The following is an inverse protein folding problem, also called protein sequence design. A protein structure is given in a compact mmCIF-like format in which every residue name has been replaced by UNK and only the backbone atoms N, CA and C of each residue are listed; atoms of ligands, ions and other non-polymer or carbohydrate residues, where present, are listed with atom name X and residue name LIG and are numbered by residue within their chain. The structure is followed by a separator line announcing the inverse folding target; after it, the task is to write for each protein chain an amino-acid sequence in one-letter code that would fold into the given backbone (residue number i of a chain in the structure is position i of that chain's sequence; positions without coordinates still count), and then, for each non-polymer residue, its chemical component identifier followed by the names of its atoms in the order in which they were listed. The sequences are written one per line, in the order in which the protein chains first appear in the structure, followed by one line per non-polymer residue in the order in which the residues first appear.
data_IF_794670093857
#
_entry.id   IF_794670093857
#
_cell.length_a   1.000
_cell.length_b   1.000
_cell.length_c   1.000
_cell.angle_alpha   90.00
_cell.angle_beta   90.00
_cell.angle_gamma   90.00
#
_symmetry.space_group_name_H-M   'P 1'
#
loop_
_entity.id
_entity.type
_entity.pdbx_description
1 polymer ?
#
# COMPACT_ATOMS: atom_id res chain seq x y z
N UNK A 1 7.43 -21.88 47.27
CA UNK A 1 6.94 -20.81 46.64
C UNK A 1 7.42 -20.80 44.65
N UNK A 2 6.79 -20.84 44.06
CA UNK A 2 7.23 -20.88 42.73
C UNK A 2 7.45 -19.69 41.99
N UNK A 3 8.31 -19.06 42.02
CA UNK A 3 8.10 -17.74 41.47
C UNK A 3 7.97 -17.83 39.86
N UNK A 4 6.81 -17.20 39.38
CA UNK A 4 6.05 -16.89 38.12
C UNK A 4 6.70 -15.52 37.26
N UNK A 5 7.41 -15.84 36.52
CA UNK A 5 8.15 -14.77 35.94
C UNK A 5 7.23 -14.42 34.89
N UNK A 6 6.70 -12.66 34.26
CA UNK A 6 6.13 -12.14 34.03
C UNK A 6 5.91 -12.32 32.41
N UNK A 7 4.58 -12.99 31.64
CA UNK A 7 4.41 -13.94 30.40
C UNK A 7 4.30 -12.18 29.42
N UNK A 8 4.73 -11.36 29.99
CA UNK A 8 4.06 -9.87 29.09
C UNK A 8 5.75 -9.55 28.48
N UNK A 9 6.98 -9.71 28.80
CA UNK A 9 8.14 -9.85 27.89
C UNK A 9 8.82 -10.69 26.67
N UNK A 10 7.75 -11.93 26.66
CA UNK A 10 8.20 -12.97 25.82
C UNK A 10 7.23 -12.27 24.21
N UNK A 11 5.91 -11.78 24.11
CA UNK A 11 5.82 -11.22 23.47
C UNK A 11 6.15 -10.09 22.60
N UNK A 12 7.43 -8.83 23.44
CA UNK A 12 7.79 -8.02 22.45
C UNK A 12 9.11 -8.46 21.88
N UNK A 13 9.51 -9.64 22.31
CA UNK A 13 11.00 -10.25 21.59
C UNK A 13 10.16 -10.40 20.52
N UNK A 14 8.99 -11.34 20.50
CA UNK A 14 8.71 -12.06 19.49
C UNK A 14 8.34 -10.97 17.94
N UNK A 15 7.61 -9.80 18.54
CA UNK A 15 7.02 -9.18 17.70
C UNK A 15 8.31 -8.22 17.01
N UNK A 16 9.30 -7.89 17.57
CA UNK A 16 11.10 -7.47 17.23
C UNK A 16 11.46 -8.83 16.25
N UNK A 17 11.66 -9.82 16.88
CA UNK A 17 12.18 -11.03 15.75
C UNK A 17 11.54 -11.18 14.42
N UNK A 18 9.74 -11.02 14.53
CA UNK A 18 9.34 -11.01 13.14
C UNK A 18 9.09 -10.01 12.38
N UNK A 19 9.66 -8.43 12.65
CA UNK A 19 9.93 -7.45 12.27
C UNK A 19 11.05 -7.04 11.15
N UNK A 20 12.23 -7.85 12.70
CA UNK A 20 13.61 -7.94 11.22
C UNK A 20 13.77 -9.06 10.59
N UNK A 21 12.50 -10.05 10.75
CA UNK A 21 13.15 -11.71 9.71
C UNK A 21 12.38 -10.65 8.22
N UNK A 22 11.30 -9.99 8.73
CA UNK A 22 10.52 -9.40 7.13
C UNK A 22 11.42 -8.48 6.62
N UNK A 23 12.24 -7.63 7.54
CA UNK A 23 13.17 -6.61 6.93
C UNK A 23 14.29 -7.31 5.90
N UNK A 24 15.29 -8.45 7.05
CA UNK A 24 15.79 -9.20 6.06
C UNK A 24 15.37 -10.00 4.86
N UNK A 25 14.09 -10.56 4.68
CA UNK A 25 13.77 -11.06 3.44
C UNK A 25 13.93 -10.14 2.36
N UNK A 26 13.01 -8.84 2.67
CA UNK A 26 12.71 -7.53 1.78
C UNK A 26 14.13 -7.39 1.33
N UNK A 27 15.38 -7.43 1.77
CA UNK A 27 16.62 -6.66 2.13
C UNK A 27 17.21 -7.86 0.65
N UNK A 28 17.05 -9.00 1.10
CA UNK A 28 17.10 -10.37 0.36
C UNK A 28 17.07 -10.15 -1.27
N UNK A 29 15.22 -9.64 -1.13
CA UNK A 29 14.76 -9.91 -2.86
C UNK A 29 15.18 -8.37 -3.09
N UNK A 30 15.41 -7.39 -2.50
CA UNK A 30 16.26 -5.96 -2.95
C UNK A 30 17.60 -6.38 -3.59
N UNK A 31 18.13 -6.93 -2.75
CA UNK A 31 19.36 -7.52 -3.16
C UNK A 31 19.35 -8.33 -4.74
N UNK A 32 18.37 -9.16 -4.76
CA UNK A 32 18.18 -9.71 -5.97
C UNK A 32 17.78 -9.23 -6.96
N UNK A 33 17.45 -8.58 -6.88
CA UNK A 33 16.22 -7.25 -8.40
C UNK A 33 17.53 -6.53 -8.61
N UNK A 34 18.40 -5.95 -7.53
CA UNK A 34 19.54 -5.09 -7.64
C UNK A 34 20.76 -5.69 -8.47
N UNK A 35 20.90 -7.52 -8.37
CA UNK A 35 22.09 -8.19 -8.91
C UNK A 35 21.74 -8.45 -10.18
N UNK A 36 20.22 -8.38 -10.31
CA UNK A 36 19.49 -8.55 -11.64
C UNK A 36 19.52 -7.13 -12.48
N UNK A 37 19.05 -6.32 -12.13
CA UNK A 37 18.95 -5.24 -12.68
C UNK A 37 20.41 -4.90 -13.24
N UNK A 38 21.43 -5.23 -12.44
CA UNK A 38 23.24 -4.79 -12.73
C UNK A 38 23.59 -5.49 -13.79
N UNK A 39 23.13 -6.85 -13.97
CA UNK A 39 23.74 -7.88 -15.18
C UNK A 39 22.66 -7.89 -16.25
N UNK A 40 21.58 -6.99 -16.30
CA UNK A 40 20.82 -6.59 -17.44
C UNK A 40 22.05 -5.50 -17.91
N UNK A 41 22.40 -4.41 -17.04
CA UNK A 41 22.80 -3.63 -17.23
C UNK A 41 24.45 -3.91 -17.68
N UNK A 42 24.70 -4.49 -17.50
CA UNK A 42 26.37 -5.42 -18.12
C UNK A 42 26.16 -5.69 -18.98
N UNK A 43 24.87 -6.59 -19.38
CA UNK A 43 25.00 -6.61 -20.76
C UNK A 43 24.81 -5.68 -21.66
N UNK A 44 23.87 -4.80 -21.44
CA UNK A 44 23.64 -3.28 -22.74
C UNK A 44 24.89 -2.78 -22.34
N UNK A 45 25.65 -2.81 -21.89
CA UNK A 45 27.14 -2.13 -21.71
C UNK A 45 27.85 -2.90 -22.61
N UNK A 46 27.98 -3.95 -22.27
CA UNK A 46 28.83 -4.67 -23.29
C UNK A 46 28.39 -5.16 -24.99
N UNK A 47 27.07 -4.91 -25.66
CA UNK A 47 26.34 -4.77 -26.32
C UNK A 47 26.65 -3.59 -27.50
N UNK A 48 26.68 -2.47 -26.36
CA UNK A 48 26.84 -0.95 -26.90
C UNK A 48 28.40 -0.47 -27.29
N UNK A 49 29.12 -1.63 -26.55
CA UNK A 49 31.03 -1.93 -26.68
C UNK A 49 31.18 -2.84 -27.60
N UNK A 50 30.30 -3.22 -28.43
CA UNK A 50 30.22 -4.47 -29.82
C UNK A 50 29.78 -3.79 -30.56
N UNK A 51 29.05 -2.56 -30.91
CA UNK A 51 28.84 -1.96 -31.49
C UNK A 51 29.90 -0.89 -31.97
N UNK A 52 30.76 0.03 -31.14
CA UNK A 52 31.84 1.09 -31.46
C UNK A 52 32.61 0.45 -32.20
N UNK A 53 33.16 -0.74 -31.70
CA UNK A 53 34.61 -1.42 -32.43
C UNK A 53 34.15 -1.47 -34.07
N UNK A 54 33.15 -1.03 -34.57
CA UNK A 54 32.89 -1.52 -36.21
C UNK A 54 32.60 -0.17 -36.98
N UNK A 55 33.28 0.91 -36.33
CA UNK A 55 32.74 2.23 -36.86
C UNK A 55 33.82 3.43 -36.68
N UNK A 56 35.19 3.23 -36.33
CA UNK A 56 36.09 4.07 -36.32
C UNK A 56 37.06 3.40 -37.38
N UNK A 57 37.18 3.23 -38.44
CA UNK A 57 38.37 3.67 -39.23
C UNK A 57 37.82 4.76 -40.01
N UNK A 58 39.46 5.05 -40.62
CA UNK A 58 38.95 6.73 -41.33
C UNK A 58 38.46 7.95 -40.44
N UNK A 59 39.46 8.69 -39.89
CA UNK A 59 40.06 10.23 -40.04
C UNK A 59 41.04 10.63 -39.38
N UNK A 60 42.09 10.92 -40.18
CA UNK A 60 43.20 12.16 -40.11
C UNK A 60 43.96 12.79 -39.14
N UNK A 61 45.07 12.36 -38.98
CA UNK A 61 46.41 13.27 -38.68
C UNK A 61 46.59 14.84 -38.33
N UNK A 62 46.54 14.74 -37.23
CA UNK A 62 47.37 16.17 -36.90
C UNK A 62 47.74 16.43 -35.88
N UNK A 63 48.97 16.49 -36.22
CA UNK A 63 50.25 17.27 -34.95
C UNK A 63 50.46 17.98 -34.65
N UNK A 64 51.42 18.92 -33.42
CA UNK A 64 51.31 19.37 -32.36
C UNK A 64 51.93 20.65 -32.49
N UNK A 65 51.06 21.56 -31.84
CA UNK A 65 51.98 23.17 -32.14
C UNK A 65 51.67 23.83 -30.23
N UNK A 66 53.20 23.81 -29.41
CA UNK A 66 53.08 23.87 -28.73
C UNK A 66 53.30 25.47 -28.33
N UNK A 67 52.28 26.01 -27.08
CA UNK A 67 52.75 27.38 -26.47
C UNK A 67 52.35 27.39 -25.04
N UNK A 68 53.58 27.77 -24.25
CA UNK A 68 54.32 28.07 -22.94
C UNK A 68 53.37 29.67 -22.70
N UNK A 69 52.75 29.65 -21.55
CA UNK A 69 53.03 30.72 -20.87
C UNK A 69 52.61 30.94 -19.35
N UNK A 70 53.00 31.16 -18.40
CA UNK A 70 53.12 30.54 -16.96
C UNK A 70 52.36 31.36 -16.46
N UNK A 71 51.96 31.04 -15.45
CA UNK A 71 51.18 31.35 -14.12
C UNK A 71 50.41 32.91 -13.02
N UNK A 72 49.63 32.71 -12.28
CA UNK A 72 49.41 33.48 -11.25
C UNK A 72 48.54 32.53 -10.69
N UNK A 73 48.72 32.25 -9.38
CA UNK A 73 48.66 31.35 -8.37
C UNK A 73 46.85 31.65 -8.02
N UNK A 74 46.40 30.85 -7.73
CA UNK A 74 44.64 30.55 -7.10
C UNK A 74 44.21 29.26 -7.29
N UNK A 75 45.45 28.25 -6.40
CA UNK A 75 44.73 26.67 -6.82
C UNK A 75 43.69 26.34 -6.08
N UNK A 76 42.77 26.30 -7.11
CA UNK A 76 41.69 25.86 -6.84
C UNK A 76 41.75 24.35 -8.00
N UNK A 77 42.35 23.50 -7.07
CA UNK A 77 42.61 22.20 -7.29
C UNK A 77 41.28 21.93 -8.61
N UNK A 78 41.15 21.71 -9.67
CA UNK A 78 39.66 21.12 -10.94
C UNK A 78 39.53 20.05 -10.62
N UNK A 79 38.88 19.90 -9.56
CA UNK A 79 37.54 18.65 -9.01
C UNK A 79 37.13 18.29 -10.14
N UNK A 80 37.73 17.16 -10.61
CA UNK A 80 36.74 17.10 -11.78
C UNK A 80 35.38 16.77 -11.84
N UNK A 81 34.23 17.44 -11.85
CA UNK A 81 33.02 17.28 -12.12
C UNK A 81 32.40 15.91 -12.57
N UNK A 82 31.95 15.28 -12.11
CA UNK A 82 31.04 14.23 -13.34
C UNK A 82 29.28 14.44 -12.93
N UNK A 83 28.79 15.14 -13.98
CA UNK A 83 27.64 15.41 -14.04
C UNK A 83 26.92 14.21 -13.93
N UNK A 84 26.00 14.02 -12.62
CA UNK A 84 24.45 12.90 -13.20
C UNK A 84 23.55 13.65 -13.59
N UNK A 85 22.72 13.68 -15.20
CA UNK A 85 21.36 14.46 -15.28
C UNK A 85 20.69 12.61 -16.05
N UNK A 86 19.72 13.20 -15.49
CA UNK A 86 18.45 12.02 -15.48
C UNK A 86 17.04 12.18 -15.79
N UNK A 87 16.48 12.02 -16.61
CA UNK A 87 14.83 12.67 -17.42
C UNK A 87 14.34 11.71 -17.33
N UNK A 88 13.42 11.19 -16.82
CA UNK A 88 11.99 10.23 -16.81
C UNK A 88 10.21 10.73 -17.39
N UNK A 89 10.10 10.16 -18.47
CA UNK A 89 8.81 10.52 -19.09
C UNK A 89 7.73 9.41 -18.45
N UNK A 90 6.48 10.28 -18.54
CA UNK A 90 5.31 9.36 -17.65
C UNK A 90 4.13 10.46 -18.58
N UNK A 91 2.95 9.37 -19.06
CA UNK A 91 1.65 9.71 -19.53
C UNK A 91 0.96 9.31 -18.69
N UNK A 92 -0.11 10.45 -17.93
CA UNK A 92 -1.26 9.90 -17.38
C UNK A 92 -2.68 10.44 -18.69
N UNK A 93 -3.02 8.84 -19.11
CA UNK A 93 -4.35 9.88 -19.65
C UNK A 93 -5.71 10.33 -18.63
N UNK A 94 -6.58 10.94 -19.35
CA UNK A 94 -7.66 11.22 -18.79
C UNK A 94 -7.25 12.21 -17.40
N UNK A 95 -5.91 12.65 -16.86
CA UNK A 95 -6.13 13.23 -15.76
C UNK A 95 -5.32 14.92 -16.25
N UNK A 96 -5.42 15.35 -15.08
CA UNK A 96 -5.42 16.59 -15.37
C UNK A 96 -3.98 17.03 -14.58
N UNK A 97 -2.83 18.28 -15.41
CA UNK A 97 -1.79 18.47 -15.16
C UNK A 97 -1.72 18.90 -13.55
N UNK A 98 -2.45 19.14 -12.84
CA UNK A 98 -3.09 19.68 -11.19
C UNK A 98 -3.39 18.59 -10.67
N UNK A 99 -4.39 17.75 -11.05
CA UNK A 99 -4.38 16.24 -10.38
C UNK A 99 -3.18 15.36 -10.43
N UNK A 100 -2.31 15.25 -11.74
CA UNK A 100 -0.92 14.39 -11.46
C UNK A 100 -0.03 15.07 -10.40
N UNK A 101 0.40 16.82 -10.62
CA UNK A 101 0.76 17.57 -9.29
C UNK A 101 0.45 17.06 -8.16
N UNK A 102 -0.80 17.11 -7.82
CA UNK A 102 -1.42 16.97 -6.41
C UNK A 102 -1.04 15.49 -6.27
N UNK A 103 -1.18 14.65 -6.82
CA UNK A 103 -0.77 13.02 -7.02
C UNK A 103 0.66 12.75 -6.28
N UNK A 104 1.57 13.49 -7.16
CA UNK A 104 3.22 13.45 -6.72
C UNK A 104 3.36 14.15 -5.40
N UNK A 105 2.64 15.22 -5.10
CA UNK A 105 3.07 15.92 -3.99
C UNK A 105 2.32 14.50 -2.52
N UNK A 106 1.42 14.23 -2.86
CA UNK A 106 0.92 12.95 -1.53
C UNK A 106 1.50 12.10 -1.89
N UNK A 107 1.90 11.29 -2.63
CA UNK A 107 2.23 9.69 -2.91
C UNK A 107 3.81 9.95 -3.00
N UNK A 108 4.64 10.90 -3.83
CA UNK A 108 5.93 11.09 -3.60
C UNK A 108 6.51 11.93 -2.74
N UNK A 109 6.26 13.00 -2.40
CA UNK A 109 6.50 13.98 -1.57
C UNK A 109 6.21 13.50 -0.33
N UNK A 110 5.38 13.63 -0.10
CA UNK A 110 4.50 12.87 2.00
C UNK A 110 4.64 11.90 1.79
N UNK A 111 5.33 10.54 1.29
CA UNK A 111 4.82 8.54 1.14
C UNK A 111 6.02 8.15 0.75
N UNK A 112 6.92 9.25 0.41
CA UNK A 112 8.83 8.35 -0.55
C UNK A 112 8.05 7.59 -2.35
N UNK A 113 6.90 7.97 -2.60
CA UNK A 113 6.97 7.39 -3.75
C UNK A 113 6.54 5.74 -3.66
N UNK A 114 6.27 4.97 -2.56
CA UNK A 114 6.67 3.91 -3.03
C UNK A 114 7.48 2.79 -2.75
N UNK A 115 8.07 3.64 -2.35
CA UNK A 115 9.74 2.81 -1.54
C UNK A 115 9.70 2.97 -0.20
N UNK A 116 10.33 2.06 0.21
CA UNK A 116 10.70 1.30 1.67
C UNK A 116 11.54 2.56 2.05
N UNK A 117 10.76 3.38 2.25
CA UNK A 117 11.60 4.51 2.53
C UNK A 117 10.91 5.08 3.54
N UNK A 118 11.19 6.10 4.63
CA UNK A 118 10.40 6.87 5.92
C UNK A 118 10.54 8.34 5.84
N UNK A 119 9.43 9.17 5.40
CA UNK A 119 9.26 10.12 4.96
C UNK A 119 9.20 11.20 6.56
N UNK A 120 9.62 12.15 6.86
CA UNK A 120 9.39 13.11 7.81
C UNK A 120 9.29 14.09 7.27
N UNK A 121 8.19 14.98 7.20
CA UNK A 121 7.84 15.94 6.65
C UNK A 121 8.31 17.41 7.69
N UNK A 122 8.55 18.24 7.52
CA UNK A 122 9.13 19.31 8.18
C UNK A 122 8.36 20.62 7.51
N UNK A 123 7.43 21.53 8.32
CA UNK A 123 6.80 22.51 7.36
C UNK A 123 7.64 24.11 8.28
N UNK A 124 7.95 24.79 7.73
CA UNK A 124 8.60 25.70 8.32
C UNK A 124 8.04 26.97 7.80
N UNK A 125 7.18 27.67 8.44
CA UNK A 125 6.28 29.11 7.94
C UNK A 125 7.40 30.18 8.40
N UNK A 126 8.03 30.38 7.17
CA UNK A 126 9.12 31.55 7.56
C UNK A 126 7.85 32.98 6.12
N UNK A 127 7.84 34.09 7.21
CA UNK A 127 7.46 35.31 6.97
C UNK A 127 6.49 35.60 6.14
N UNK A 128 6.14 34.85 4.54
CA UNK A 128 5.68 34.75 3.46
C UNK A 128 5.19 33.63 2.92
N UNK A 129 5.90 32.51 3.04
CA UNK A 129 6.19 31.06 2.02
C UNK A 129 6.31 30.50 2.83
N UNK A 130 5.58 29.19 2.30
CA UNK A 130 5.52 27.80 3.00
C UNK A 130 6.61 27.26 2.37
N UNK A 131 7.70 26.73 2.88
CA UNK A 131 8.58 26.48 2.49
C UNK A 131 8.17 24.64 3.19
N UNK A 132 8.77 23.67 1.88
CA UNK A 132 8.27 22.43 2.60
C UNK A 132 9.44 21.63 1.81
N UNK A 133 9.56 21.41 3.41
CA UNK A 133 10.63 20.55 4.04
C UNK A 133 10.81 18.98 4.13
N UNK A 134 11.37 18.09 3.10
CA UNK A 134 11.51 16.68 4.52
C UNK A 134 12.68 15.60 4.62
N UNK A 135 12.91 14.48 5.06
CA UNK A 135 13.91 14.42 5.56
C UNK A 135 13.45 12.90 5.12
N UNK A 136 14.57 12.29 4.56
CA UNK A 136 14.18 10.79 3.82
C UNK A 136 15.08 9.83 4.97
N UNK A 137 14.14 8.34 5.22
CA UNK A 137 14.72 7.91 6.35
C UNK A 137 14.97 6.64 5.38
N UNK A 138 16.22 5.78 5.52
CA UNK A 138 17.21 5.80 6.37
C UNK A 138 18.78 6.68 6.12
N UNK A 139 18.32 7.08 4.52
CA UNK A 139 19.42 8.14 4.59
C UNK A 139 20.18 9.31 4.44
N UNK A 140 19.04 10.23 5.41
CA UNK A 140 19.10 11.12 5.97
C UNK A 140 19.17 11.98 4.89
N UNK A 141 18.32 11.98 3.89
CA UNK A 141 18.29 13.09 2.96
C UNK A 141 17.45 13.93 3.33
N UNK A 142 17.98 15.64 3.08
CA UNK A 142 17.32 16.53 3.01
C UNK A 142 16.61 17.04 1.74
N UNK A 143 15.25 17.43 1.81
CA UNK A 143 14.82 17.61 0.40
C UNK A 143 14.23 19.21 0.57
N UNK A 144 13.92 20.53 -0.13
CA UNK A 144 13.59 21.40 0.22
C UNK A 144 12.58 21.61 -1.01
N UNK A 145 11.51 22.02 -1.19
CA UNK A 145 10.63 22.09 -2.58
C UNK A 145 10.88 23.78 -2.53
N UNK A 146 11.22 24.36 -3.55
CA UNK A 146 11.83 25.92 -3.86
C UNK A 146 10.81 26.54 -4.88
N UNK A 147 9.76 25.70 -5.40
CA UNK A 147 9.32 26.70 -6.24
C UNK A 147 7.89 25.58 -6.24
N UNK A 148 6.53 25.85 -6.36
CA UNK A 148 5.39 25.51 -6.38
C UNK A 148 4.46 26.03 -7.16
N UNK A 149 4.52 26.23 -8.11
CA UNK A 149 3.27 27.06 -9.03
C UNK A 149 1.77 26.65 -8.92
N UNK A 150 1.20 27.40 -8.04
CA UNK A 150 -0.40 26.88 -7.59
C UNK A 150 -1.25 26.56 -9.25
N UNK A 151 -1.58 25.45 -9.09
CA UNK A 151 -2.21 24.96 -10.01
C UNK A 151 -4.02 25.42 -9.39
N UNK A 152 -4.18 26.22 -10.86
CA UNK A 152 -5.92 25.98 -10.80
C UNK A 152 -6.62 24.85 -11.75
N UNK A 153 -7.71 24.54 -11.43
CA UNK A 153 -8.13 23.36 -12.22
C UNK A 153 -7.93 23.75 -13.96
N UNK A 154 -8.25 24.86 -14.47
CA UNK A 154 -7.91 24.43 -15.77
C UNK A 154 -6.41 24.67 -16.15
N UNK A 155 -5.32 24.83 -15.18
CA UNK A 155 -3.85 25.15 -15.36
C UNK A 155 -3.21 23.74 -16.73
N UNK A 156 -3.16 24.53 -18.16
CA UNK A 156 -2.27 23.48 -18.99
C UNK A 156 -0.97 22.53 -18.46
N UNK A 157 -0.15 23.56 -17.61
CA UNK A 157 1.27 23.11 -16.69
C UNK A 157 1.31 24.05 -15.65
N UNK A 158 2.07 22.82 -14.81
CA UNK A 158 2.58 23.36 -13.18
C UNK A 158 3.81 22.52 -13.33
N UNK A 159 4.74 23.22 -12.55
CA UNK A 159 5.80 23.10 -12.43
C UNK A 159 6.47 23.05 -10.89
N UNK A 160 6.81 21.60 -10.53
CA UNK A 160 7.75 21.94 -8.58
C UNK A 160 9.12 21.47 -9.17
N UNK A 161 9.73 22.73 -8.49
CA UNK A 161 11.31 22.37 -8.14
C UNK A 161 11.42 22.59 -6.70
N UNK A 162 12.36 21.32 -6.94
CA UNK A 162 13.25 21.23 -5.19
C UNK A 162 14.57 20.93 -5.12
N UNK A 163 15.54 21.52 -3.93
CA UNK A 163 16.56 21.04 -3.67
C UNK A 163 17.41 19.90 -3.11
N UNK A 164 18.06 18.97 -3.55
CA UNK A 164 18.88 18.25 -1.58
C UNK A 164 19.77 19.34 -1.27
N UNK A 165 19.01 19.70 -0.48
CA UNK A 165 20.31 20.17 1.12
C UNK A 165 21.47 20.11 1.51
N UNK A 166 20.96 18.64 2.18
CA UNK A 166 21.22 17.35 2.83
C UNK A 166 21.55 16.34 1.94
N UNK A 167 22.57 16.11 1.50
CA UNK A 167 22.42 14.77 0.58
C UNK A 167 22.58 13.24 1.72
N UNK A 168 23.16 13.61 2.70
CA UNK A 168 23.38 12.78 3.95
C UNK A 168 24.33 11.94 4.09
N UNK A 169 25.07 11.01 5.46
CA UNK A 169 26.26 10.70 5.69
C UNK A 169 26.31 9.38 4.81
N UNK A 170 25.38 8.82 3.50
CA UNK A 170 25.87 8.05 2.87
C UNK A 170 26.08 8.01 1.39
N UNK A 171 26.30 9.59 0.93
CA UNK A 171 26.27 9.75 -0.19
C UNK A 171 27.59 10.92 -0.09
N UNK A 172 28.34 10.59 0.72
CA UNK A 172 29.45 11.63 0.17
C UNK A 172 29.94 12.19 -0.81
N UNK A 173 29.96 11.44 -1.75
CA UNK A 173 30.39 11.83 -2.84
C UNK A 173 29.58 12.67 -4.14
N UNK A 174 28.50 12.73 -3.46
CA UNK A 174 27.37 14.26 -4.24
C UNK A 174 28.35 15.46 -3.73
N UNK A 175 28.19 16.38 -4.59
CA UNK A 175 28.89 17.74 -4.40
C UNK A 175 27.55 18.51 -4.21
N UNK A 176 28.08 19.02 -2.51
CA UNK A 176 26.81 20.15 -1.64
C UNK A 176 25.88 20.70 -2.31
N UNK A 177 24.98 21.27 -2.65
CA UNK A 177 23.99 21.97 -2.75
C UNK A 177 24.23 21.57 -4.64
N UNK A 178 24.36 20.75 -5.30
CA UNK A 178 24.41 20.43 -6.56
C UNK A 178 23.39 19.90 -6.74
N UNK A 179 22.80 19.75 -6.10
CA UNK A 179 21.62 18.65 -6.52
C UNK A 179 20.35 19.07 -6.71
N UNK A 180 20.13 19.22 -7.72
CA UNK A 180 18.48 19.81 -7.78
C UNK A 180 17.88 18.74 -8.40
N UNK A 181 16.55 19.14 -8.37
CA UNK A 181 15.28 18.35 -9.80
C UNK A 181 14.00 19.24 -9.86
N UNK A 182 13.53 19.03 -10.88
CA UNK A 182 12.45 20.02 -11.90
C UNK A 182 10.90 18.75 -12.10
N UNK A 183 10.11 18.47 -11.44
CA UNK A 183 9.18 17.85 -11.91
C UNK A 183 7.93 19.00 -12.61
N UNK A 184 7.59 18.62 -13.70
CA UNK A 184 6.81 19.47 -15.09
C UNK A 184 5.51 18.52 -15.30
N UNK A 185 4.50 19.29 -14.92
CA UNK A 185 3.00 18.20 -15.53
C UNK A 185 2.33 19.29 -16.89
N UNK A 186 2.05 18.59 -17.92
CA UNK A 186 1.63 19.37 -19.34
C UNK A 186 0.98 18.70 -19.87
N UNK A 187 -0.65 19.71 -19.87
CA UNK A 187 -1.37 18.89 -20.97
C UNK A 187 -1.13 18.18 -22.21
N UNK A 188 -1.76 16.93 -22.79
CA UNK A 188 -1.03 16.27 -23.50
C UNK A 188 -2.12 16.04 -24.74
N UNK A 189 -2.25 17.12 -25.83
CA UNK A 189 -3.17 17.30 -26.67
C UNK A 189 -3.81 15.74 -27.26
N UNK A 190 -2.55 15.26 -27.39
CA UNK A 190 -3.02 13.79 -28.00
C UNK A 190 -3.64 12.63 -27.22
N UNK A 191 -3.47 12.78 -25.93
CA UNK A 191 -4.10 11.83 -25.15
C UNK A 191 -5.08 12.47 -24.19
N UNK A 192 -5.52 13.11 -24.62
CA UNK A 192 -6.77 14.18 -23.60
C UNK A 192 -6.05 13.92 -22.09
N UNK A 193 -4.81 13.99 -21.70
CA UNK A 193 -4.02 13.71 -20.44
C UNK A 193 -3.29 14.52 -20.25
N UNK A 194 -2.81 14.59 -19.31
CA UNK A 194 -0.95 15.02 -19.00
C UNK A 194 0.02 14.26 -19.19
N UNK A 195 1.35 14.76 -19.18
CA UNK A 195 2.53 13.87 -19.69
C UNK A 195 3.14 15.11 -18.33
N UNK A 196 3.97 13.93 -17.53
CA UNK A 196 5.28 14.26 -16.19
C UNK A 196 6.26 14.13 -16.84
N UNK A 197 7.34 14.90 -16.93
CA UNK A 197 8.54 15.32 -16.96
C UNK A 197 9.22 15.50 -16.00
N UNK A 198 10.60 14.80 -15.12
CA UNK A 198 11.28 14.62 -13.87
C UNK A 198 12.19 14.66 -14.64
N UNK A 199 13.01 16.21 -14.57
CA UNK A 199 14.20 15.82 -14.46
C UNK A 199 15.20 15.95 -12.96
N UNK A 200 16.30 15.59 -12.99
CA UNK A 200 17.25 15.28 -11.84
C UNK A 200 18.27 15.82 -12.02
N UNK A 201 19.53 16.16 -11.45
CA UNK A 201 20.77 16.80 -11.81
C UNK A 201 21.32 17.05 -10.53
N UNK A 202 23.07 16.52 -10.37
CA UNK A 202 23.44 16.94 -9.26
C UNK A 202 25.21 16.41 -9.72
N UNK A 203 26.44 17.11 -9.41
CA UNK A 203 27.48 16.34 -9.44
C UNK A 203 28.13 15.67 -8.60
N UNK A 204 29.16 14.87 -9.30
CA UNK A 204 29.84 13.77 -8.05
C UNK A 204 31.07 13.61 -8.47
N UNK A 205 31.67 13.19 -7.51
CA UNK A 205 33.53 13.40 -7.42
C UNK A 205 33.41 12.09 -8.13
N UNK A 206 32.87 11.09 -7.47
CA UNK A 206 33.19 9.57 -8.67
C UNK A 206 31.78 8.67 -8.23
N UNK A 207 31.86 7.57 -9.07
CA UNK A 207 30.57 6.88 -8.80
C UNK A 207 29.42 6.80 -10.15
N UNK A 208 29.58 8.03 -11.35
CA UNK A 208 28.33 8.91 -11.74
C UNK A 208 27.20 7.76 -12.39
N UNK A 209 27.96 6.72 -13.24
CA UNK A 209 27.35 6.10 -13.36
C UNK A 209 26.26 5.06 -12.72
N UNK A 210 26.72 4.38 -11.62
CA UNK A 210 25.79 3.95 -10.49
C UNK A 210 25.19 5.00 -9.95
N UNK A 211 25.01 6.25 -9.55
CA UNK A 211 24.24 7.29 -9.46
C UNK A 211 23.27 7.86 -10.40
N UNK A 212 23.63 7.53 -11.36
CA UNK A 212 22.71 7.67 -12.56
C UNK A 212 21.75 6.72 -12.65
N UNK A 213 22.19 5.20 -12.83
CA UNK A 213 21.19 3.70 -12.49
C UNK A 213 20.61 4.31 -11.48
N UNK A 214 21.26 4.41 -10.40
CA UNK A 214 20.25 4.71 -9.03
C UNK A 214 18.84 5.49 -9.40
N UNK A 215 19.17 6.53 -9.35
CA UNK A 215 18.40 7.85 -9.56
C UNK A 215 17.41 7.22 -10.67
N UNK A 216 17.55 7.25 -12.09
CA UNK A 216 17.14 6.43 -12.48
C UNK A 216 15.74 5.35 -12.81
N UNK A 217 15.63 4.46 -11.52
CA UNK A 217 15.73 3.58 -10.75
C UNK A 217 14.35 4.32 -9.77
N UNK A 218 14.77 5.07 -9.15
CA UNK A 218 14.08 5.53 -7.73
C UNK A 218 13.08 6.62 -8.63
N UNK A 219 13.91 7.41 -9.33
CA UNK A 219 13.01 8.59 -9.75
C UNK A 219 11.45 7.51 -11.17
N UNK A 220 11.76 6.36 -11.55
CA UNK A 220 11.22 5.46 -12.45
C UNK A 220 10.21 4.94 -11.78
N UNK A 221 10.88 4.34 -10.64
CA UNK A 221 9.94 3.52 -9.49
C UNK A 221 8.97 4.90 -8.80
N UNK A 222 8.98 5.62 -8.39
CA UNK A 222 7.97 6.58 -7.74
C UNK A 222 7.25 7.73 -9.31
N UNK A 223 7.59 7.35 -9.93
CA UNK A 223 7.29 7.68 -11.39
C UNK A 223 5.73 6.72 -11.85
N UNK A 224 6.11 5.65 -11.83
CA UNK A 224 5.35 4.65 -11.91
C UNK A 224 4.29 4.30 -10.84
N UNK A 225 4.91 4.64 -9.48
CA UNK A 225 3.99 4.60 -8.24
C UNK A 225 2.47 5.71 -8.80
N UNK A 226 3.00 7.38 -9.20
CA UNK A 226 2.04 8.21 -9.07
C UNK A 226 1.26 7.76 -10.39
N UNK A 227 1.47 6.89 -10.95
CA UNK A 227 1.18 6.48 -12.52
C UNK A 227 -0.23 5.10 -12.02
N UNK A 228 0.08 4.34 -11.23
CA UNK A 228 -0.59 3.54 -10.44
C UNK A 228 -1.53 3.90 -9.56
N UNK A 229 -0.99 4.98 -9.04
CA UNK A 229 -2.22 5.88 -8.02
C UNK A 229 -3.37 6.27 -8.60
N UNK A 230 -2.77 7.32 -9.94
CA UNK A 230 -3.97 7.92 -11.24
C UNK A 230 -4.72 6.64 -11.81
N UNK A 231 -4.23 5.64 -11.84
CA UNK A 231 -4.92 4.37 -12.60
C UNK A 231 -6.45 4.36 -11.95
N UNK A 232 -7.19 3.87 -12.33
CA UNK A 232 -8.52 3.30 -12.87
C UNK A 232 -8.21 2.20 -11.02
N UNK A 233 -9.33 2.17 -9.72
CA UNK A 233 -9.18 1.33 -9.29
C UNK A 233 -9.27 0.16 -9.64
N UNK A 234 -9.31 -1.36 -8.65
CA UNK A 234 -9.81 -2.35 -8.73
C UNK A 234 -11.00 -2.39 -7.81
N UNK A 235 -11.89 -2.66 -8.10
CA UNK A 235 -13.26 -2.57 -7.69
C UNK A 235 -13.85 -3.80 -7.04
N UNK A 236 -13.55 -4.28 -5.76
CA UNK A 236 -14.40 -5.86 -5.25
C UNK A 236 -15.34 -4.97 -4.52
N UNK A 237 -16.80 -5.91 -5.03
CA UNK A 237 -18.33 -5.58 -4.38
C UNK A 237 -18.62 -6.89 -3.96
N UNK A 238 -18.81 -7.33 -2.72
CA UNK A 238 -19.69 -8.09 -2.25
C UNK A 238 -20.86 -7.93 -1.53
N UNK A 239 -21.63 -9.00 -1.99
CA UNK A 239 -23.02 -8.46 -1.32
C UNK A 239 -23.83 -9.77 -0.44
N UNK A 240 -24.53 -9.39 0.54
CA UNK A 240 -24.80 -10.72 1.56
C UNK A 240 -26.05 -10.11 2.07
N UNK A 241 -27.69 -11.36 1.83
CA UNK A 241 -28.51 -10.79 2.72
C UNK A 241 -28.29 -12.21 3.82
N UNK A 242 -28.58 -11.46 4.87
CA UNK A 242 -28.76 -11.77 6.38
C UNK A 242 -30.14 -12.06 6.75
N UNK A 243 -30.69 -12.98 7.06
CA UNK A 243 -32.16 -12.98 7.57
C UNK A 243 -31.82 -13.05 9.18
N UNK A 244 -32.40 -11.70 9.94
CA UNK A 244 -32.60 -11.58 10.60
C UNK A 244 -33.60 -10.34 11.62
N UNK A 245 -33.72 -10.14 12.30
CA UNK A 245 -35.08 -9.15 12.89
C UNK A 245 -34.73 -7.85 13.23
N UNK A 246 -33.23 -7.38 12.76
CA UNK A 246 -32.71 -6.18 13.27
C UNK A 246 -32.97 -5.24 12.14
N UNK A 247 -32.98 -3.72 12.48
CA UNK A 247 -33.07 -2.90 11.29
C UNK A 247 -31.67 -2.56 11.24
N UNK A 248 -31.63 -1.48 9.56
CA UNK A 248 -30.08 -1.63 8.85
C UNK A 248 -28.99 -0.56 10.16
N UNK A 249 -29.45 0.26 11.33
CA UNK A 249 -29.18 0.62 12.24
C UNK A 249 -28.64 0.10 12.48
N UNK A 250 -29.20 -0.98 13.58
CA UNK A 250 -28.83 -1.49 14.48
C UNK A 250 -27.76 -2.74 14.54
N UNK A 251 -27.28 -3.15 13.02
CA UNK A 251 -26.35 -3.93 12.32
C UNK A 251 -25.42 -3.05 11.98
N UNK A 252 -25.38 -1.73 11.32
CA UNK A 252 -24.42 -1.54 11.30
C UNK A 252 -23.39 -1.23 12.30
N UNK A 253 -24.53 -0.80 13.86
CA UNK A 253 -24.32 -0.65 14.90
C UNK A 253 -23.00 -2.05 15.53
N UNK A 254 -23.94 -3.07 15.06
CA UNK A 254 -22.80 -4.30 15.29
C UNK A 254 -22.15 -4.46 14.81
N UNK A 255 -22.21 -4.31 13.21
CA UNK A 255 -20.57 -4.33 12.58
C UNK A 255 -19.49 -3.32 13.14
N UNK A 256 -20.14 -1.97 13.59
CA UNK A 256 -19.02 -1.08 14.05
C UNK A 256 -18.08 -1.73 15.03
N UNK A 257 -19.04 -2.17 16.15
CA UNK A 257 -18.72 -2.93 17.58
C UNK A 257 -17.77 -3.98 17.12
N UNK A 258 -18.66 -4.93 16.31
CA UNK A 258 -17.83 -6.53 16.15
C UNK A 258 -16.96 -6.48 15.24
N UNK A 259 -16.87 -6.20 14.07
CA UNK A 259 -15.87 -6.15 12.83
C UNK A 259 -14.74 -4.58 13.23
N UNK A 260 -15.42 -3.23 13.52
CA UNK A 260 -14.16 -2.21 13.58
C UNK A 260 -13.48 -2.28 14.81
N UNK A 261 -14.41 -2.57 15.78
CA UNK A 261 -13.45 -2.37 17.41
C UNK A 261 -13.11 -3.55 17.34
N UNK A 262 -13.63 -4.54 17.68
CA UNK A 262 -13.15 -5.97 18.13
C UNK A 262 -12.71 -7.17 16.84
N UNK A 263 -12.44 -6.21 15.93
CA UNK A 263 -11.45 -7.30 14.56
C UNK A 263 -12.57 -8.31 14.06
N UNK A 264 -13.63 -8.57 14.48
CA UNK A 264 -14.53 -9.65 13.67
C UNK A 264 -14.35 -10.98 13.39
N UNK A 265 -13.60 -10.66 14.95
CA UNK A 265 -13.52 -12.49 15.07
C UNK A 265 -12.23 -12.64 14.00
N UNK A 266 -11.40 -12.22 13.52
CA UNK A 266 -10.35 -12.88 12.69
C UNK A 266 -9.28 -13.43 13.99
N UNK A 267 -8.27 -13.72 13.75
CA UNK A 267 -7.26 -14.27 14.46
C UNK A 267 -5.44 -12.85 15.00
N UNK A 268 -6.68 -11.69 15.46
CA UNK A 268 -5.94 -10.59 15.35
C UNK A 268 -5.99 -10.22 16.79
N UNK A 269 -5.16 -9.65 17.27
CA UNK A 269 -5.34 -8.50 18.64
C UNK A 269 -6.64 -7.25 18.20
N UNK A 270 -7.94 -7.63 19.04
CA UNK A 270 -8.34 -6.20 18.87
C UNK A 270 -8.26 -4.96 18.64
N UNK A 271 -8.62 -3.60 17.62
CA UNK A 271 -7.75 -2.72 17.45
C UNK A 271 -7.59 -1.13 18.57
N UNK A 272 -6.63 -1.07 18.48
CA UNK A 272 -6.61 0.17 18.94
C UNK A 272 -7.07 1.69 18.44
N UNK A 273 -7.98 2.20 19.13
CA UNK A 273 -8.48 3.41 18.88
C UNK A 273 -7.64 4.67 19.23
N UNK A 274 -7.30 5.22 18.58
CA UNK A 274 -7.29 6.19 18.75
C UNK A 274 -7.33 7.53 17.82
N UNK A 275 -7.12 8.89 18.69
CA UNK A 275 -7.60 10.20 17.95
C UNK A 275 -9.00 10.53 18.59
N UNK A 276 -9.49 11.81 17.93
CA UNK A 276 -10.64 11.90 18.63
C UNK A 276 -11.83 11.05 18.41
N UNK A 277 -12.58 10.43 19.82
CA UNK A 277 -13.73 9.69 19.52
C UNK A 277 -15.16 10.29 18.84
N UNK A 278 -16.04 9.28 18.80
CA UNK A 278 -17.54 9.94 17.86
C UNK A 278 -18.05 10.35 18.77
N UNK A 279 -18.15 11.74 18.77
CA UNK A 279 -19.03 12.37 19.48
C UNK A 279 -20.53 12.71 18.13
N UNK A 280 -21.04 11.91 17.81
CA UNK A 280 -22.72 12.43 17.07
C UNK A 280 -22.04 13.24 15.24
N UNK A 281 -21.96 12.39 14.45
CA UNK A 281 -22.42 12.36 12.82
C UNK A 281 -21.31 12.95 12.40
N UNK A 282 -20.36 13.61 12.68
CA UNK A 282 -18.71 13.92 11.65
C UNK A 282 -17.78 13.82 12.00
N UNK A 283 -17.25 13.03 13.31
CA UNK A 283 -16.27 13.07 13.87
C UNK A 283 -15.69 11.38 13.14
N UNK A 284 -14.00 11.90 12.47
CA UNK A 284 -13.62 10.84 11.74
C UNK A 284 -12.99 9.44 13.32
N UNK A 285 -13.47 8.89 12.94
CA UNK A 285 -12.85 7.60 13.91
C UNK A 285 -11.43 7.04 13.36
N UNK A 286 -10.68 7.10 13.89
CA UNK A 286 -9.16 6.22 14.04
C UNK A 286 -8.78 5.00 14.63
N UNK A 287 -8.36 3.81 13.88
CA UNK A 287 -7.98 2.54 14.88
C UNK A 287 -6.94 2.09 14.15
N UNK A 288 -5.93 1.48 14.86
CA UNK A 288 -4.66 1.30 14.48
C UNK A 288 -4.95 -0.55 14.93
N UNK A 289 -4.54 -1.04 13.44
CA UNK A 289 -4.44 -2.61 13.58
C UNK A 289 -3.27 -3.12 14.02
N UNK A 290 -2.88 -4.33 14.62
CA UNK A 290 -1.77 -4.69 15.08
C UNK A 290 -1.46 -6.33 14.81
N UNK A 291 -0.67 -7.11 14.45
CA UNK A 291 -0.15 -6.62 13.08
C UNK A 291 -1.03 -6.84 11.84
N UNK A 292 -0.67 -6.06 10.20
CA UNK A 292 0.10 -5.02 10.38
C UNK A 292 -0.45 -3.69 11.21
N UNK A 293 0.83 -2.43 11.19
CA UNK A 293 0.60 -1.10 12.06
C UNK A 293 -0.37 -0.68 11.05
N UNK A 294 -1.55 -0.96 10.78
CA UNK A 294 -3.02 -0.42 9.52
C UNK A 294 -3.21 0.65 10.48
N UNK A 295 -3.19 1.83 10.19
CA UNK A 295 -4.38 2.80 10.57
C UNK A 295 -5.73 3.16 9.52
N UNK A 296 -7.11 2.56 9.88
CA UNK A 296 -8.26 2.73 9.46
C UNK A 296 -9.03 4.27 10.00
N UNK A 297 -9.32 4.84 9.23
CA UNK A 297 -10.27 6.16 9.48
C UNK A 297 -11.55 5.45 8.67
N UNK A 298 -12.69 6.05 9.76
CA UNK A 298 -13.65 6.40 9.15
C UNK A 298 -13.78 7.64 8.62
N UNK A 299 -14.52 8.06 7.57
CA UNK A 299 -14.51 8.94 6.39
C UNK A 299 -15.78 9.64 6.27
N UNK A 300 -16.93 9.01 6.30
CA UNK A 300 -18.25 9.40 6.33
C UNK A 300 -18.89 8.06 7.10
N UNK A 301 -20.15 8.72 7.55
CA UNK A 301 -21.54 8.01 8.13
C UNK A 301 -22.53 8.36 7.37
N UNK A 302 -23.43 7.31 7.18
CA UNK A 302 -24.72 7.77 6.51
C UNK A 302 -25.87 6.91 6.95
N UNK A 303 -26.98 7.52 7.19
CA UNK A 303 -28.20 6.70 7.71
C UNK A 303 -29.50 7.89 7.57
N UNK A 304 -30.49 6.86 7.26
CA UNK A 304 -31.76 7.04 6.83
C UNK A 304 -32.88 5.97 7.56
N UNK A 305 -33.94 6.10 7.00
CA UNK A 305 -35.09 5.12 8.02
C UNK A 305 -34.68 3.82 7.38
N UNK A 306 -34.22 3.19 6.22
CA UNK A 306 -33.77 2.05 5.40
C UNK A 306 -32.98 1.74 5.09
N UNK A 307 -31.66 2.16 5.40
CA UNK A 307 -30.22 2.07 5.05
C UNK A 307 -29.53 2.93 6.18
N UNK A 308 -28.04 2.31 5.98
CA UNK A 308 -27.26 2.64 7.22
C UNK A 308 -25.89 2.18 6.37
N UNK A 309 -25.11 3.25 6.45
CA UNK A 309 -23.59 2.76 6.05
C UNK A 309 -22.59 3.44 6.48
N UNK A 310 -21.07 3.78 6.44
CA UNK A 310 -20.16 4.57 6.48
C UNK A 310 -18.77 3.99 4.75
N UNK A 311 -18.28 4.91 4.93
CA UNK A 311 -17.07 5.01 3.89
C UNK A 311 -15.62 5.02 5.01
N UNK A 312 -15.17 4.15 4.62
CA UNK A 312 -13.21 3.59 5.28
C UNK A 312 -12.71 4.21 4.10
N UNK A 313 -11.30 4.58 5.10
CA UNK A 313 -10.07 4.10 4.39
C UNK A 313 -8.92 3.91 5.23
N UNK A 314 -8.01 3.23 4.15
CA UNK A 314 -7.15 2.91 4.71
C UNK A 314 -5.62 4.44 4.84
N UNK A 315 -4.99 4.71 5.53
CA UNK A 315 -4.54 5.90 6.12
C UNK A 315 -2.96 4.96 5.41
N UNK A 316 -2.43 5.76 4.14
CA UNK A 316 -1.13 5.67 4.13
C UNK A 316 -0.63 3.75 4.00
N UNK A 317 -1.15 3.37 3.04
CA UNK A 317 -0.73 2.04 3.06
C UNK A 317 0.14 2.12 1.75
N UNK A 318 1.09 1.10 2.06
CA UNK A 318 2.12 0.67 1.42
C UNK A 318 3.62 -0.49 2.45
N UNK A 319 5.03 -0.07 1.91
CA UNK A 319 5.68 -1.21 1.96
C UNK A 319 5.52 -1.65 4.29
N UNK A 320 5.13 -0.68 4.98
CA UNK A 320 5.23 -0.49 6.11
C UNK A 320 4.24 -1.37 6.34
N UNK A 321 3.07 -1.46 5.62
CA UNK A 321 2.03 -2.43 6.05
C UNK A 321 2.07 -3.56 5.23
N UNK A 322 3.18 -4.66 4.76
CA UNK A 322 3.14 -5.85 4.45
C UNK A 322 2.19 -7.09 4.96
N UNK A 323 1.39 -7.36 4.53
CA UNK A 323 1.38 -7.77 3.12
C UNK A 323 0.56 -7.12 2.23
N UNK A 324 -0.08 -5.92 2.61
CA UNK A 324 -0.90 -5.00 2.25
C UNK A 324 0.00 -4.15 1.58
N UNK A 325 0.81 -4.05 0.51
CA UNK A 325 1.30 -3.62 -0.60
C UNK A 325 -0.04 -2.95 -1.81
N UNK A 326 -0.45 -2.01 -1.08
CA UNK A 326 -1.44 -1.00 -2.53
C UNK A 326 -1.33 0.04 -2.11
N UNK A 327 -1.36 1.50 -2.54
CA UNK A 327 -1.19 2.59 -2.88
C UNK A 327 -2.55 3.48 -2.31
N UNK A 328 -3.90 2.63 -2.36
CA UNK A 328 -4.98 3.35 -1.64
C UNK A 328 -6.11 1.94 -1.73
N UNK A 329 -6.68 2.05 -0.72
CA UNK A 329 -7.88 1.36 -0.07
C UNK A 329 -9.44 2.04 0.59
N UNK A 330 -10.06 2.25 -0.31
CA UNK A 330 -11.50 2.85 0.33
C UNK A 330 -12.21 1.90 0.48
N UNK A 331 -13.15 1.75 1.38
CA UNK A 331 -13.94 0.69 1.71
C UNK A 331 -15.56 1.50 1.40
N UNK A 332 -16.82 1.17 1.31
CA UNK A 332 -18.28 1.74 1.58
C UNK A 332 -18.83 0.32 2.27
N UNK A 333 -19.81 0.49 3.64
CA UNK A 333 -20.11 -0.70 3.75
C UNK A 333 -21.81 0.17 3.97
N UNK A 334 -22.35 -0.61 3.54
CA UNK A 334 -24.14 -0.11 3.21
C UNK A 334 -24.79 -0.97 3.92
N UNK A 335 -25.67 -0.96 4.89
CA UNK A 335 -26.81 -1.85 5.51
C UNK A 335 -28.47 -1.43 4.82
N UNK A 336 -28.96 -2.17 4.26
CA UNK A 336 -30.55 -2.23 3.69
C UNK A 336 -31.28 -2.83 4.36
N UNK A 337 -32.20 -2.49 5.39
CA UNK A 337 -33.23 -3.13 5.40
C UNK A 337 -34.42 -4.04 4.76
N UNK A 338 -34.58 -5.10 4.34
CA UNK A 338 -35.47 -5.36 3.20
C UNK A 338 -37.00 -5.89 4.08
N UNK A 339 -37.84 -5.75 3.01
CA UNK A 339 -38.89 -5.97 3.43
C UNK A 339 -38.58 -7.80 4.21
N UNK A 340 -39.75 -8.46 5.43
CA UNK A 340 -39.52 -9.50 5.75
C UNK A 340 -37.97 -10.13 6.61
N UNK A 341 -37.88 -9.16 7.72
CA UNK A 341 -36.99 -9.53 8.50
C UNK A 341 -35.65 -10.13 8.14
N UNK A 342 -35.44 -9.46 6.75
CA UNK A 342 -34.17 -9.20 6.19
C UNK A 342 -33.45 -7.91 6.19
N UNK A 343 -31.75 -8.36 6.52
CA UNK A 343 -30.97 -7.14 5.75
C UNK A 343 -29.81 -7.44 4.61
N UNK A 344 -29.87 -6.90 3.51
CA UNK A 344 -29.09 -6.93 2.52
C UNK A 344 -27.86 -6.10 2.94
N UNK A 345 -26.47 -6.41 3.22
CA UNK A 345 -25.20 -5.93 3.61
C UNK A 345 -24.32 -5.90 1.98
N UNK A 346 -24.20 -4.76 1.54
CA UNK A 346 -23.51 -4.39 0.57
C UNK A 346 -21.71 -3.72 0.78
N UNK A 347 -20.68 -4.71 0.50
CA UNK A 347 -19.12 -3.67 0.92
C UNK A 347 -19.08 -3.62 -0.93
N UNK A 348 -18.57 -2.80 -0.87
CA UNK A 348 -17.71 -2.28 -1.65
C UNK A 348 -16.25 -2.07 -1.53
N UNK A 349 -14.86 -2.18 -2.12
CA UNK A 349 -13.84 -2.07 -1.73
C UNK A 349 -13.24 -1.96 -2.90
N UNK A 350 -12.65 -0.74 -2.77
CA UNK A 350 -11.61 0.39 -4.37
C UNK A 350 -10.03 -0.29 -3.63
N UNK A 351 -9.17 -0.61 -4.48
CA UNK A 351 -7.87 -0.94 -4.05
C UNK A 351 -7.61 -0.53 -5.21
N UNK A 352 -6.35 0.63 -5.52
CA UNK A 352 -5.22 0.14 -6.22
C UNK A 352 -3.28 -0.35 -5.34
N UNK A 353 -3.81 -1.68 -5.77
CA UNK A 353 -2.42 -2.20 -5.61
C UNK A 353 -1.18 -1.89 -6.33
N UNK A 354 0.08 -2.66 -5.85
CA UNK A 354 0.97 -2.11 -6.51
C UNK A 354 0.82 -3.59 -7.50
N UNK A 355 1.70 -3.29 -9.01
CA UNK A 355 1.18 -4.18 -9.94
C UNK A 355 1.80 -5.54 -9.51
N UNK A 356 3.18 -5.32 -8.91
CA UNK A 356 3.43 -6.90 -8.58
C UNK A 356 3.19 -7.53 -7.29
N UNK A 357 2.33 -6.87 -6.57
CA UNK A 357 1.62 -7.59 -5.55
C UNK A 357 -0.47 -7.63 -5.70
N UNK A 358 -0.61 -7.31 -7.08
CA UNK A 358 -2.14 -7.27 -7.03
C UNK A 358 -2.86 -8.51 -6.90
N UNK A 359 -2.13 -9.92 -7.41
CA UNK A 359 -3.21 -10.90 -7.21
C UNK A 359 -3.26 -11.15 -6.04
N UNK A 360 -1.98 -11.20 -5.26
CA UNK A 360 -2.01 -10.97 -3.37
C UNK A 360 -3.01 -10.44 -2.83
N UNK A 361 -3.17 -8.87 -3.22
CA UNK A 361 -3.76 -8.10 -2.15
C UNK A 361 -4.93 -8.01 -2.98
N UNK A 362 -5.60 -9.10 -3.79
CA UNK A 362 -7.03 -9.01 -4.07
C UNK A 362 -7.14 -9.90 -3.57
N UNK A 363 -6.54 -11.26 -3.29
CA UNK A 363 -7.27 -12.48 -2.79
C UNK A 363 -6.99 -12.06 -1.31
N UNK A 364 -5.99 -11.02 -0.68
CA UNK A 364 -6.35 -10.84 0.69
C UNK A 364 -7.16 -10.18 1.00
N UNK A 365 -7.76 -9.30 0.13
CA UNK A 365 -9.39 -8.34 0.51
C UNK A 365 -9.98 -9.60 0.32
N UNK A 366 -10.47 -10.38 -0.71
CA UNK A 366 -11.45 -11.55 -0.92
C UNK A 366 -11.64 -12.13 0.16
N UNK A 367 -10.53 -12.37 0.76
CA UNK A 367 -10.57 -13.70 1.78
C UNK A 367 -11.22 -12.65 3.36
N UNK A 368 -10.80 -11.68 3.57
CA UNK A 368 -10.42 -10.85 4.81
C UNK A 368 -12.53 -10.32 4.56
N UNK A 369 -12.53 -9.53 3.50
CA UNK A 369 -13.86 -9.00 3.48
C UNK A 369 -15.06 -9.98 3.41
N UNK A 370 -14.93 -11.99 3.36
CA UNK A 370 -15.53 -12.31 3.33
C UNK A 370 -16.09 -12.98 4.02
N UNK A 371 -14.69 -13.39 5.29
CA UNK A 371 -14.74 -14.16 6.31
C UNK A 371 -15.20 -12.69 7.43
N UNK A 372 -14.98 -11.23 7.29
CA UNK A 372 -15.68 -10.55 8.04
C UNK A 372 -17.35 -11.05 7.72
N UNK A 373 -18.31 -10.60 6.94
CA UNK A 373 -18.76 -10.80 6.28
C UNK A 373 -19.69 -11.80 7.05
N UNK A 374 -19.09 -13.13 7.01
CA UNK A 374 -19.91 -14.56 7.14
C UNK A 374 -19.75 -14.28 9.11
N UNK A 375 -18.85 -13.76 9.35
CA UNK A 375 -18.87 -13.60 10.98
C UNK A 375 -19.75 -12.78 11.44
N UNK A 376 -19.88 -11.70 10.84
CA UNK A 376 -21.23 -11.01 10.98
C UNK A 376 -22.40 -11.72 10.90
N UNK A 377 -22.31 -12.27 9.96
CA UNK A 377 -24.00 -13.15 9.46
C UNK A 377 -24.55 -14.20 11.02
N UNK A 378 -23.02 -14.74 11.14
CA UNK A 378 -23.36 -15.63 12.16
C UNK A 378 -23.43 -15.15 13.44
N UNK A 379 -23.21 -14.28 14.04
CA UNK A 379 -23.43 -12.82 15.26
C UNK A 379 -24.52 -12.61 14.85
N UNK A 380 -25.07 -12.30 13.70
CA UNK A 380 -26.71 -11.45 13.76
C UNK A 380 -27.46 -12.89 14.05
N UNK A 381 -27.17 -13.94 12.88
CA UNK A 381 -28.25 -15.05 13.40
C UNK A 381 -27.91 -15.87 14.29
N UNK A 382 -27.28 -15.66 15.02
CA UNK A 382 -26.91 -17.14 15.39
C UNK A 382 -26.50 -16.48 17.21
N UNK A 383 -26.74 -15.53 17.78
CA UNK A 383 -25.44 -14.84 19.16
C UNK A 383 -25.48 -15.94 19.91
N UNK A 384 -24.49 -15.33 20.25
CA UNK A 384 -23.85 -16.42 21.24
C UNK A 384 -23.06 -17.86 20.95
N UNK A 385 -23.38 -18.51 18.87
CA UNK A 385 -23.27 -19.59 19.11
C UNK A 385 -21.68 -20.15 19.24
N UNK A 386 -21.46 -21.57 19.65
CA UNK A 386 -20.52 -21.77 20.20
C UNK A 386 -20.33 -23.62 19.59
N UNK A 387 -18.50 -23.79 19.43
CA UNK A 387 -18.35 -24.84 18.57
C UNK A 387 -17.50 -25.23 19.49
N UNK A 388 -18.10 -26.95 19.83
CA UNK A 388 -16.96 -27.60 20.54
C UNK A 388 -16.08 -28.18 19.93
N UNK A 389 -14.33 -28.36 21.07
CA UNK A 389 -13.45 -28.46 19.98
C UNK A 389 -13.34 -30.04 20.61
N UNK A 390 -13.65 -31.05 19.93
CA UNK A 390 -13.50 -32.30 20.24
C UNK A 390 -12.45 -33.10 19.98
N UNK A 391 -12.05 -34.23 20.45
CA UNK A 391 -10.69 -34.98 20.49
C UNK A 391 -10.72 -35.46 19.28
N UNK A 392 -8.96 -35.66 18.88
CA UNK A 392 -8.66 -36.14 17.24
C UNK A 392 -9.28 -37.56 17.67
N UNK A 393 -10.16 -38.01 16.29
CA UNK A 393 -10.57 -39.23 16.14
C UNK A 393 -11.44 -39.94 17.39
N UNK A 394 -12.25 -39.09 18.16
CA UNK A 394 -13.23 -38.85 19.50
C UNK A 394 -12.78 -40.04 20.53
N UNK A 395 -10.79 -40.19 20.51
CA UNK A 395 -10.77 -40.87 21.39
C UNK A 395 -10.68 -40.04 23.33
N UNK A 396 -11.89 -40.59 23.75
CA UNK A 396 -12.08 -40.25 24.67
C UNK A 396 -10.76 -40.64 26.31
N UNK A 397 -10.41 -41.48 25.96
CA UNK A 397 -9.27 -41.89 27.20
C UNK A 397 -8.27 -40.71 26.74
N UNK A 398 -8.21 -40.20 26.04
CA UNK A 398 -7.00 -38.83 26.25
C UNK A 398 -7.41 -37.48 26.78
N UNK A 399 -8.92 -37.57 27.31
CA UNK A 399 -9.65 -36.54 27.88
C UNK A 399 -10.13 -36.86 29.20
N UNK A 400 -9.41 -38.19 30.42
CA UNK A 400 -9.50 -38.43 31.44
C UNK A 400 -11.22 -38.33 31.33
N UNK A 401 -11.98 -38.85 30.61
CA UNK A 401 -13.48 -38.74 30.76
C UNK A 401 -13.95 -37.92 30.48
N UNK A 402 -13.93 -36.21 29.84
CA UNK A 402 -14.26 -35.09 29.59
C UNK A 402 -14.81 -35.56 27.72
N UNK A 403 -15.52 -34.90 27.26
CA UNK A 403 -16.34 -34.87 25.70
C UNK A 403 -15.59 -33.92 24.88
N UNK A 404 -14.56 -33.07 25.55
CA UNK A 404 -14.27 -32.27 24.83
C UNK A 404 -13.36 -31.20 25.31
N UNK A 405 -11.90 -30.47 24.41
CA UNK A 405 -11.43 -29.92 25.05
C UNK A 405 -11.79 -28.61 25.49
N UNK A 406 -12.97 -27.70 25.19
CA UNK A 406 -13.60 -26.90 25.72
C UNK A 406 -14.63 -26.11 24.20
N UNK A 407 -14.78 -24.76 24.00
CA UNK A 407 -15.86 -24.48 23.18
C UNK A 407 -14.87 -22.80 22.31
N UNK A 408 -15.20 -22.72 21.45
CA UNK A 408 -14.85 -21.55 20.57
C UNK A 408 -16.36 -20.68 19.97
N UNK A 409 -16.52 -19.60 19.93
CA UNK A 409 -17.22 -19.07 19.57
C UNK A 409 -17.38 -18.83 17.71
N UNK A 410 -18.44 -19.57 17.58
CA UNK A 410 -18.64 -20.02 15.89
C UNK A 410 -18.62 -18.50 15.37
N UNK A 411 -18.84 -16.97 15.85
CA UNK A 411 -18.48 -15.96 14.92
C UNK A 411 -17.33 -15.44 15.12
N UNK A 412 -16.15 -16.83 15.18
CA UNK A 412 -14.65 -16.01 15.44
C UNK A 412 -14.53 -17.21 13.96
N UNK A 413 -13.08 -16.91 13.48
CA UNK A 413 -12.41 -17.69 12.46
C UNK A 413 -12.32 -19.00 12.53
N UNK A 414 -11.63 -19.14 14.12
CA UNK A 414 -11.49 -20.32 14.44
C UNK A 414 -12.56 -21.25 14.48
N UNK A 415 -13.61 -20.55 15.06
CA UNK A 415 -14.58 -21.09 15.38
C UNK A 415 -15.70 -21.91 13.95
N UNK A 416 -16.18 -20.73 12.99
CA UNK A 416 -16.50 -20.82 11.70
C UNK A 416 -15.30 -22.11 11.25
N UNK A 417 -14.18 -22.17 11.19
CA UNK A 417 -13.14 -23.02 10.94
C UNK A 417 -13.18 -24.65 11.22
N UNK A 418 -13.38 -24.55 12.68
CA UNK A 418 -13.91 -25.68 13.21
C UNK A 418 -15.46 -26.00 13.12
N UNK A 419 -15.96 -25.16 12.90
CA UNK A 419 -17.54 -25.89 12.50
C UNK A 419 -17.64 -26.01 10.78
N UNK A 420 -17.51 -26.03 10.06
CA UNK A 420 -16.87 -25.79 8.56
C UNK A 420 -16.34 -27.19 8.76
N UNK A 421 -15.15 -27.82 9.27
CA UNK A 421 -14.56 -28.97 9.32
C UNK A 421 -15.11 -29.93 9.52
N UNK A 422 -15.80 -30.14 11.26
CA UNK A 422 -17.11 -30.61 11.64
C UNK A 422 -17.92 -31.27 10.49
N UNK A 423 -18.55 -30.60 9.94
CA UNK A 423 -19.81 -30.28 8.74
C UNK A 423 -18.85 -31.41 7.07
N UNK A 424 -17.54 -31.04 7.09
CA UNK A 424 -16.91 -30.98 5.95
C UNK A 424 -16.69 -32.92 5.48
N UNK A 425 -17.93 -33.31 4.86
CA UNK A 425 -17.84 -34.30 4.22
C UNK A 425 -16.72 -34.83 3.21
N UNK A 426 -16.01 -34.43 2.67
CA UNK A 426 -15.25 -34.39 1.70
C UNK A 426 -14.08 -35.42 1.85
N UNK A 427 -13.43 -36.19 1.08
CA UNK A 427 -12.11 -37.08 1.17
C UNK A 427 -10.95 -36.20 2.50
N UNK A 428 -10.36 -36.88 3.31
CA UNK A 428 -9.58 -36.38 3.73
C UNK A 428 -8.59 -35.68 3.11
N UNK A 429 -7.32 -36.13 2.14
CA UNK A 429 -6.75 -35.66 1.04
C UNK A 429 -7.12 -34.28 1.15
N UNK A 430 -8.58 -34.04 0.15
CA UNK A 430 -8.97 -32.77 0.07
C UNK A 430 -9.33 -31.60 1.39
N UNK A 431 -9.93 -32.17 2.30
CA UNK A 431 -9.32 -31.38 3.68
C UNK A 431 -8.14 -31.12 4.40
N UNK A 432 -7.18 -32.01 3.94
CA UNK A 432 -5.89 -31.53 4.45
C UNK A 432 -4.54 -30.15 3.43
N UNK A 433 -5.24 -30.90 1.84
CA UNK A 433 -4.53 -29.45 1.12
C UNK A 433 -5.75 -28.27 1.69
N UNK A 434 -7.08 -28.30 1.87
CA UNK A 434 -7.66 -27.00 2.41
C UNK A 434 -7.00 -26.52 3.79
N UNK A 435 -5.95 -27.34 4.64
CA UNK A 435 -5.57 -26.97 5.48
C UNK A 435 -4.50 -25.69 5.52
N UNK A 436 -3.67 -25.96 4.25
CA UNK A 436 -2.91 -24.81 3.57
C UNK A 436 -3.32 -23.65 2.91
N UNK A 437 -5.31 -23.56 3.05
CA UNK A 437 -5.37 -22.54 2.48
C UNK A 437 -7.37 -22.19 3.32
N UNK A 438 -7.07 -22.36 4.84
CA UNK A 438 -8.14 -22.45 5.61
C UNK A 438 -9.04 -21.46 5.85
N UNK A 439 -8.73 -20.70 4.97
CA UNK A 439 -10.21 -19.50 4.29
C UNK A 439 -10.91 -20.13 3.63
N UNK A 440 -10.72 -21.66 2.94
CA UNK A 440 -11.35 -22.48 2.23
C UNK A 440 -12.22 -23.84 2.51
N UNK A 441 -11.93 -23.79 4.16
CA UNK A 441 -12.32 -24.60 4.85
C UNK A 441 -13.86 -24.81 4.89
N UNK A 442 -14.68 -26.23 4.46
CA UNK A 442 -16.05 -26.41 4.10
C UNK A 442 -16.63 -25.42 2.96
N UNK A 443 -15.72 -24.37 2.32
CA UNK A 443 -16.51 -23.36 2.21
C UNK A 443 -15.59 -23.31 0.53
N UNK A 444 -16.49 -24.03 -0.69
CA UNK A 444 -16.14 -24.08 -1.88
C UNK A 444 -16.09 -22.04 -1.85
N UNK A 445 -15.44 -21.65 -2.43
CA UNK A 445 -15.89 -20.61 -3.62
C UNK A 445 -16.37 -20.30 -4.36
N UNK A 446 -17.72 -21.17 -4.16
CA UNK A 446 -18.58 -20.84 -5.43
C UNK A 446 -19.77 -20.41 -4.70
N UNK A 447 -19.68 -20.60 -3.20
CA UNK A 447 -21.04 -20.33 -2.21
C UNK A 447 -21.31 -22.16 -2.08
N UNK A 448 -21.24 -21.79 -0.63
CA UNK A 448 -22.67 -23.23 -0.50
C UNK A 448 -23.89 -22.77 -1.12
N UNK A 449 -24.94 -23.77 -1.68
CA UNK A 449 -26.28 -23.56 -1.78
C UNK A 449 -27.31 -22.44 -0.66
N UNK A 450 -26.69 -22.64 0.13
CA UNK A 450 -27.17 -21.59 1.67
C UNK A 450 -26.39 -19.98 1.75
N UNK A 451 -25.16 -20.11 0.72
CA UNK A 451 -24.07 -18.90 1.03
C UNK A 451 -24.37 -17.90 -0.27
N UNK A 452 -25.24 -17.17 0.35
CA UNK A 452 -26.26 -15.92 -0.63
C UNK A 452 -24.89 -14.64 -0.69
N UNK A 453 -23.55 -14.91 -0.79
CA UNK A 453 -22.55 -14.06 -1.34
C UNK A 453 -22.20 -13.98 -2.63
N UNK A 454 -22.14 -13.34 -3.49
CA UNK A 454 -22.24 -12.85 -4.68
C UNK A 454 -20.51 -11.84 -4.45
N UNK A 455 -19.88 -12.32 -4.84
CA UNK A 455 -18.61 -11.37 -5.34
C UNK A 455 -17.97 -10.97 -6.75
N UNK A 456 -17.78 -9.95 -7.15
CA UNK A 456 -17.12 -9.73 -8.41
C UNK A 456 -16.14 -8.82 -8.07
N UNK A 457 -15.02 -9.01 -9.06
CA UNK A 457 -14.06 -7.76 -9.42
C UNK A 457 -14.73 -7.30 -10.62
N UNK A 458 -14.63 -5.61 -10.71
CA UNK A 458 -15.17 -5.11 -11.88
C UNK A 458 -13.61 -4.09 -12.25
N UNK A 459 -13.23 -4.20 -13.43
CA UNK A 459 -12.65 -3.37 -13.95
C UNK A 459 -12.84 -1.61 -14.38
N UNK A 460 -12.82 -0.84 -13.91
CA UNK A 460 -12.75 0.38 -14.33
C UNK A 460 -13.07 0.71 -15.59
N UNK A 461 -11.82 0.08 -16.39
CA UNK A 461 -11.91 0.98 -17.56
C UNK A 461 -12.82 0.86 -18.67
N UNK A 462 -14.14 0.14 -18.12
CA UNK A 462 -15.36 0.62 -18.66
C UNK A 462 -16.12 1.72 -18.12
N UNK A 463 -16.26 2.47 -18.45
CA UNK A 463 -17.49 3.70 -17.76
C UNK A 463 -18.62 3.15 -18.00
N UNK A 464 -18.61 2.79 -16.64
CA UNK A 464 -19.99 2.13 -15.92
C UNK A 464 -20.92 3.68 -16.48
N UNK A 465 -21.60 3.94 -17.54
CA UNK A 465 -22.84 4.70 -17.07
C UNK A 465 -23.47 3.64 -16.23
N UNK A 466 -24.27 5.05 -15.44
CA UNK A 466 -25.12 4.91 -13.97
C UNK A 466 -24.59 4.25 -13.32
N UNK A 467 -23.48 5.29 -12.24
CA UNK A 467 -24.30 5.14 -10.65
C UNK A 467 -23.20 6.74 -10.29
N UNK A 468 -24.65 7.69 -10.75
CA UNK A 468 -24.52 8.81 -10.33
C UNK A 468 -26.17 9.33 -11.11
N UNK A 469 -27.55 10.01 -10.57
CA UNK A 469 -27.27 10.65 -8.93
C UNK A 469 -28.96 10.68 -8.73
N UNK A 470 -29.45 10.25 -7.80
CA UNK A 470 -30.50 10.94 -7.41
C UNK A 470 -30.37 11.37 -6.04
N UNK A 471 -30.80 13.13 -6.31
CA UNK A 471 -30.14 14.61 -4.97
C UNK A 471 -31.71 13.43 -3.73
#
# INVERSE_FOLDING_TARGET
MRMSLPTKSLGRLRAIIITVVASIFVMRTLRSSFVAAFAVQKNNVMAFRSSRLYSNSLRNNQSPVASSSIDINGDAVDVQRNVVDVTVKRSFPKVTPCVARNAWLEYHWSQGGGLPILIQSSNTISDDTKMLQRTIYPVLMKETLTLDTSCDEDASFTKLDYIVSEPGPFYRDVIDNSHSASVTFASDEKSEGCEMIWNVRFDTTKWTEFYKAMTLFLVGTSANTIKEVLAAPRVFKMTSNIHCSMDAKSARNEWFEFVWMNGGGLPLPPAFPFGKTIEDTTAKQNILRIPPLITETIVDTFKNERMAGFEYTLNSPGWLTFPFLMHTHKGVVEFRSNDYNSISVDWVVEIRPYKIAAPLVEKLVEITVSTLLRNLRVRLTEPGAAVLIKPPRGNTDLLMGRTDFGSVPKDSWLGGVLDAHLLDSRPTVEQTFAMIQPWTWGRTGKGDGFDVVQFKWLDQDKPSSAIMQVT
#
